data_IF_880606452444
#
_entry.id   IF_880606452444
#
_cell.length_a   1.000
_cell.length_b   1.000
_cell.length_c   1.000
_cell.angle_alpha   90.00
_cell.angle_beta   90.00
_cell.angle_gamma   90.00
#
_symmetry.space_group_name_H-M   'P 1'
#
loop_
_entity.id
_entity.type
_entity.pdbx_description
1 polymer ?
#
# COMPACT_ATOMS: atom_id res chain seq x y z
N UNK A 1 7.47 -7.56 8.24
CA UNK A 1 6.73 -6.09 8.40
C UNK A 1 5.09 -6.29 7.52
N UNK A 2 4.28 -7.03 8.24
CA UNK A 2 3.09 -7.23 7.32
C UNK A 2 2.19 -6.09 7.00
N UNK A 3 1.49 -6.00 6.42
CA UNK A 3 0.06 -5.21 5.92
C UNK A 3 -0.84 -5.32 7.38
N UNK A 4 -1.76 -4.53 7.10
CA UNK A 4 -2.21 -4.21 8.67
C UNK A 4 -2.09 -4.22 9.91
N UNK A 5 -0.76 -3.57 10.00
CA UNK A 5 -0.23 -3.51 11.09
C UNK A 5 -0.01 -2.14 11.62
N UNK A 6 -0.34 -0.99 10.50
CA UNK A 6 -0.54 0.45 10.20
C UNK A 6 -1.84 0.58 10.39
N UNK A 7 -2.54 1.74 10.10
CA UNK A 7 -3.62 2.19 10.32
C UNK A 7 -3.05 3.23 9.04
N UNK A 8 -4.01 3.27 7.71
CA UNK A 8 -4.33 3.55 6.75
C UNK A 8 -5.60 4.21 6.45
N UNK A 9 -5.75 5.62 6.80
CA UNK A 9 -6.84 6.42 6.76
C UNK A 9 -7.26 6.55 5.75
N UNK A 10 -8.94 6.22 6.04
CA UNK A 10 -9.88 5.85 4.87
C UNK A 10 -10.36 4.02 4.76
N UNK A 11 -9.01 3.41 5.10
CA UNK A 11 -8.92 2.13 5.03
C UNK A 11 -8.84 1.14 5.94
N UNK A 12 -10.01 0.62 6.25
CA UNK A 12 -9.86 -0.65 7.23
C UNK A 12 -9.34 -2.31 6.69
N UNK A 13 -8.17 -2.17 7.06
CA UNK A 13 -7.63 -4.03 6.58
C UNK A 13 -7.89 -4.50 7.80
N UNK A 14 -8.31 -5.10 7.59
CA UNK A 14 -9.74 -6.60 8.34
C UNK A 14 -8.60 -7.77 9.09
N UNK A 15 -7.18 -7.67 8.45
CA UNK A 15 -6.19 -8.59 8.89
C UNK A 15 -4.26 -8.45 8.62
N UNK A 16 -3.97 -8.46 9.82
CA UNK A 16 -2.40 -8.12 9.52
C UNK A 16 -2.01 -9.72 8.55
N UNK A 17 -2.32 -9.24 7.10
CA UNK A 17 -1.84 -10.53 6.17
C UNK A 17 -1.37 -9.46 4.88
N UNK A 18 -0.50 -10.34 3.92
CA UNK A 18 0.17 -9.53 2.65
C UNK A 18 -1.46 -9.73 2.26
N UNK A 19 -1.83 -9.05 0.94
CA UNK A 19 -3.15 -8.71 0.44
C UNK A 19 -2.27 -9.17 -1.30
N UNK A 20 -3.31 -9.66 -2.66
CA UNK A 20 -2.79 -9.43 -3.72
C UNK A 20 -2.83 -8.10 -4.02
N UNK A 21 -2.26 -7.59 -4.71
CA UNK A 21 -2.16 -5.68 -5.06
C UNK A 21 -3.34 -5.54 -5.81
N UNK A 22 -4.13 -6.29 -6.65
CA UNK A 22 -5.40 -6.16 -7.28
C UNK A 22 -6.42 -6.02 -6.43
N UNK A 23 -6.53 -6.61 -4.79
CA UNK A 23 -7.38 -6.22 -3.90
C UNK A 23 -7.00 -4.82 -3.18
N UNK A 24 -5.47 -4.69 -3.08
CA UNK A 24 -5.26 -3.76 -2.34
C UNK A 24 -5.68 -2.56 -2.90
N UNK A 25 -5.01 -2.36 -3.99
CA UNK A 25 -5.49 -1.21 -5.16
C UNK A 25 -6.71 -0.63 -5.36
N UNK A 26 -7.76 -1.86 -5.32
CA UNK A 26 -9.06 -1.31 -5.11
C UNK A 26 -9.37 -1.08 -3.95
N UNK A 27 -9.08 -1.35 -2.78
CA UNK A 27 -9.04 -0.56 -1.38
C UNK A 27 -8.64 0.86 -1.20
N UNK A 28 -7.76 1.06 -1.87
CA UNK A 28 -6.60 2.42 -1.97
C UNK A 28 -7.96 3.28 -3.11
N UNK A 29 -8.71 2.90 -4.16
CA UNK A 29 -8.95 3.56 -4.55
C UNK A 29 -10.39 3.89 -4.47
N UNK A 30 -11.06 2.78 -3.63
CA UNK A 30 -12.30 2.74 -3.15
C UNK A 30 -12.38 4.24 -2.01
N UNK A 31 -10.99 4.14 -1.17
CA UNK A 31 -10.75 5.15 -0.31
C UNK A 31 -10.17 6.57 -0.63
N UNK A 32 -10.15 6.44 -1.87
CA UNK A 32 -9.80 7.80 -2.41
C UNK A 32 -8.45 8.39 -2.97
N UNK A 33 -7.87 7.23 -2.69
CA UNK A 33 -6.42 7.19 -3.07
C UNK A 33 -5.98 6.70 -4.64
N UNK A 34 -5.08 7.75 -4.98
CA UNK A 34 -4.54 6.91 -6.27
C UNK A 34 -3.10 7.11 -6.32
N UNK A 35 -3.20 6.42 -7.50
CA UNK A 35 -1.33 5.92 -7.57
C UNK A 35 -0.47 7.33 -8.02
N UNK A 36 0.54 7.42 -7.56
CA UNK A 36 1.69 8.71 -7.68
C UNK A 36 2.44 7.66 -8.60
N UNK A 37 2.79 6.93 -7.96
CA UNK A 37 4.58 6.53 -8.75
C UNK A 37 4.63 5.13 -7.93
N UNK A 38 5.70 4.89 -8.49
CA UNK A 38 6.50 3.55 -8.21
C UNK A 38 7.97 3.89 -7.97
N UNK A 39 8.94 3.09 -7.24
CA UNK A 39 10.75 2.93 -6.89
C UNK A 39 10.70 1.23 -6.74
N UNK A 40 11.58 0.77 -7.01
CA UNK A 40 12.41 -0.13 -6.93
C UNK A 40 12.82 -0.31 -5.30
N UNK A 41 12.88 -0.93 -4.13
CA UNK A 41 13.47 -1.06 -2.94
C UNK A 41 14.60 -2.05 -2.41
N UNK A 42 15.07 -2.38 -1.23
CA UNK A 42 16.07 -3.32 -1.14
C UNK A 42 15.45 -4.48 -1.27
N UNK A 43 16.44 -5.43 -1.87
CA UNK A 43 16.43 -7.26 -2.29
C UNK A 43 15.13 -7.40 -3.19
N UNK A 44 14.81 -6.28 -4.32
CA UNK A 44 14.31 -6.61 -5.61
C UNK A 44 12.58 -6.16 -5.75
N UNK A 45 12.47 -5.39 -4.15
CA UNK A 45 11.02 -5.27 -3.80
C UNK A 45 10.53 -4.22 -4.46
N UNK A 46 9.48 -3.87 -4.74
CA UNK A 46 8.78 -2.21 -5.27
C UNK A 46 7.51 -1.73 -3.88
N UNK A 47 8.64 -0.13 -3.75
CA UNK A 47 7.52 0.50 -3.27
C UNK A 47 6.67 1.09 -4.10
N UNK A 48 5.49 1.37 -3.68
CA UNK A 48 3.87 1.88 -4.84
C UNK A 48 3.39 3.05 -3.88
N UNK A 49 3.01 4.39 -4.43
CA UNK A 49 3.07 5.53 -3.84
C UNK A 49 1.47 5.74 -4.18
N UNK A 50 0.49 6.17 -3.21
CA UNK A 50 -0.56 6.45 -2.99
C UNK A 50 -0.80 7.51 -2.46
N UNK A 51 -1.69 8.64 -2.91
CA UNK A 51 -1.49 9.92 -2.35
C UNK A 51 -3.17 10.38 -2.68
N UNK A 52 -3.43 11.15 -1.95
CA UNK A 52 -5.24 11.38 -1.26
C UNK A 52 -5.17 13.18 -1.26
N UNK A 53 -6.20 13.43 -1.78
CA UNK A 53 -6.60 15.30 -1.72
C UNK A 53 -6.71 15.62 -0.39
N UNK A 54 -6.91 14.61 0.94
CA UNK A 54 -7.09 14.63 2.19
C UNK A 54 -6.53 14.19 3.60
N UNK A 55 -5.54 12.82 2.71
CA UNK A 55 -4.48 12.60 3.89
C UNK A 55 -3.00 12.64 3.72
N UNK A 56 -2.50 12.11 3.84
CA UNK A 56 -0.85 12.05 3.80
C UNK A 56 -0.82 10.37 2.73
N UNK A 57 0.06 10.81 1.62
CA UNK A 57 0.87 9.91 0.94
C UNK A 57 0.89 8.26 2.06
N UNK A 58 0.49 7.39 0.73
CA UNK A 58 0.65 6.05 1.55
C UNK A 58 1.62 5.62 0.63
N UNK A 59 2.51 4.88 1.48
CA UNK A 59 3.60 3.58 1.05
C UNK A 59 3.56 2.52 1.00
N UNK A 60 3.11 1.63 -0.04
CA UNK A 60 3.17 -0.02 0.31
C UNK A 60 4.31 -0.72 -0.44
N UNK A 61 4.57 -1.83 0.30
CA UNK A 61 5.53 -2.51 -0.10
C UNK A 61 4.85 -4.16 -0.76
N UNK A 62 5.27 -3.84 -2.36
CA UNK A 62 5.21 -5.06 -3.22
C UNK A 62 6.13 -5.96 -2.76
N UNK A 63 5.96 -7.45 -3.06
CA UNK A 63 6.53 -8.33 -4.15
C UNK A 63 7.30 -7.97 -5.10
N UNK A 64 8.07 -8.55 -5.80
CA UNK A 64 9.44 -8.65 -6.13
C UNK A 64 8.46 -9.03 -8.24
N UNK A 65 7.90 -9.71 -7.98
CA UNK A 65 6.52 -9.62 -9.09
C UNK A 65 5.34 -8.50 -8.88
N UNK A 66 5.43 -7.87 -8.20
CA UNK A 66 4.17 -6.96 -7.87
C UNK A 66 2.33 -7.36 -7.71
N UNK A 67 2.70 -8.54 -7.25
CA UNK A 67 1.38 -9.37 -7.32
C UNK A 67 1.17 -9.55 -6.14
N UNK A 68 1.72 -9.19 -4.91
CA UNK A 68 0.92 -9.13 -3.56
C UNK A 68 1.60 -7.78 -2.78
N UNK A 69 1.03 -7.38 -2.10
CA UNK A 69 1.42 -6.19 -1.04
C UNK A 69 1.72 -6.85 0.60
N UNK A 70 2.92 -6.65 0.82
CA UNK A 70 3.51 -7.06 1.53
C UNK A 70 3.16 -6.28 2.68
N UNK A 71 3.28 -4.80 2.94
CA UNK A 71 3.04 -3.72 4.13
C UNK A 71 2.60 -2.76 3.22
N UNK A 72 2.19 -1.94 4.18
CA UNK A 72 1.64 -0.06 3.74
C UNK A 72 1.24 0.92 4.77
N UNK A 73 2.03 1.68 4.55
CA UNK A 73 2.11 2.88 5.79
C UNK A 73 1.66 4.00 5.31
N UNK A 74 1.64 4.91 6.22
CA UNK A 74 1.89 6.35 6.28
C UNK A 74 3.35 6.99 6.53
N UNK A 75 4.08 7.28 5.96
CA UNK A 75 5.70 7.80 5.63
C UNK A 75 4.85 9.35 6.95
N UNK A 76 5.42 9.57 8.18
CA UNK A 76 5.81 10.47 9.18
C UNK A 76 6.30 11.44 8.36
#
# INVERSE_FOLDING_TARGET
>A
MTLGKHEIKGITLKQIKPLPASTFEKLMVEAGYFRSGSAPTFQGRWFVYFVHSSFGRVEAVYSPDKKVVITAYHPD
#
